data_IF_678437432006
#
_entry.id   IF_678437432006
#
_cell.length_a   1.000
_cell.length_b   1.000
_cell.length_c   1.000
_cell.angle_alpha   90.00
_cell.angle_beta   90.00
_cell.angle_gamma   90.00
#
_symmetry.space_group_name_H-M   'P 1'
#
loop_
_entity.id
_entity.type
_entity.pdbx_description
1 polymer ?
#
# COMPACT_ATOMS: atom_id res chain seq x y z
N UNK A 1 47.48 13.49 -18.89
CA UNK A 1 47.47 12.95 -17.14
C UNK A 1 47.36 11.49 -16.86
N UNK A 2 46.83 10.65 -17.55
CA UNK A 2 47.24 9.24 -17.10
C UNK A 2 48.41 8.78 -17.01
N UNK A 3 49.23 8.58 -18.17
CA UNK A 3 50.65 8.71 -17.86
C UNK A 3 51.48 9.40 -16.82
N UNK A 4 51.20 10.75 -16.07
CA UNK A 4 51.67 10.75 -15.37
C UNK A 4 51.59 10.18 -13.75
N UNK A 5 50.13 10.65 -13.19
CA UNK A 5 49.39 9.54 -11.96
C UNK A 5 49.69 8.02 -12.20
N UNK A 6 49.70 7.05 -13.70
CA UNK A 6 50.41 5.69 -13.20
C UNK A 6 51.84 5.50 -13.25
N UNK A 7 53.00 6.44 -13.16
CA UNK A 7 54.44 6.71 -13.06
C UNK A 7 54.33 6.93 -11.03
N UNK A 8 53.48 7.46 -10.38
CA UNK A 8 53.27 7.89 -9.06
C UNK A 8 52.27 6.96 -8.42
N UNK A 9 51.85 6.34 -8.83
CA UNK A 9 50.97 4.58 -8.32
C UNK A 9 50.90 3.98 -9.51
N UNK A 10 51.28 2.47 -9.04
CA UNK A 10 51.03 1.63 -9.96
C UNK A 10 49.26 1.18 -10.08
N UNK A 11 48.41 1.60 -9.22
CA UNK A 11 47.26 0.47 -9.14
C UNK A 11 46.30 1.24 -10.11
N UNK A 12 46.82 2.58 -10.67
CA UNK A 12 46.20 3.46 -11.61
C UNK A 12 46.88 3.37 -13.16
N UNK A 13 47.54 2.04 -13.59
CA UNK A 13 47.91 1.70 -14.66
C UNK A 13 47.63 0.66 -15.43
N UNK A 14 47.15 0.86 -16.92
CA UNK A 14 46.43 1.10 -17.93
C UNK A 14 45.18 1.47 -18.04
N UNK A 15 43.67 0.62 -18.88
CA UNK A 15 43.25 1.26 -19.03
C UNK A 15 41.41 1.00 -18.75
N UNK A 16 41.81 0.26 -17.64
CA UNK A 16 40.94 -0.06 -16.59
C UNK A 16 39.79 1.23 -16.17
N UNK A 17 38.51 0.51 -15.86
CA UNK A 17 37.63 1.50 -15.26
C UNK A 17 38.53 1.95 -13.80
N UNK A 18 38.49 3.15 -13.34
CA UNK A 18 38.75 3.44 -12.13
C UNK A 18 37.88 3.92 -11.15
N UNK A 19 37.52 3.52 -9.49
CA UNK A 19 37.35 4.57 -8.98
C UNK A 19 37.65 5.87 -8.35
N UNK A 20 36.31 6.88 -8.67
CA UNK A 20 36.76 8.32 -8.72
C UNK A 20 36.88 8.70 -7.37
N UNK A 21 36.92 8.21 -6.45
CA UNK A 21 36.86 8.23 -4.76
C UNK A 21 38.20 7.73 -4.27
N UNK A 22 38.47 6.91 -4.54
CA UNK A 22 39.37 6.26 -4.43
C UNK A 22 41.02 7.03 -5.01
N UNK A 23 40.77 7.09 -6.36
CA UNK A 23 41.70 8.45 -6.89
C UNK A 23 41.61 9.64 -6.31
N UNK A 24 41.03 10.06 -6.09
CA UNK A 24 40.72 11.51 -4.90
C UNK A 24 41.09 11.13 -3.88
N UNK A 25 41.11 10.51 -2.98
CA UNK A 25 41.55 9.78 -1.95
C UNK A 25 42.83 9.76 -1.86
N UNK A 26 43.41 9.14 -2.95
CA UNK A 26 44.96 9.18 -3.10
C UNK A 26 45.49 10.35 -3.40
N UNK A 27 45.03 11.14 -4.22
CA UNK A 27 45.27 12.21 -4.57
C UNK A 27 45.32 13.28 -3.72
N UNK A 28 44.89 13.52 -2.75
CA UNK A 28 44.46 14.41 -1.61
C UNK A 28 45.84 13.50 -0.07
N UNK A 29 46.10 12.31 -0.58
CA UNK A 29 47.50 11.79 0.90
C UNK A 29 48.19 12.23 0.07
N UNK A 30 48.77 12.00 -1.08
CA UNK A 30 49.84 12.65 -1.80
C UNK A 30 50.00 14.01 -1.74
N UNK A 31 49.04 14.66 -1.66
CA UNK A 31 49.08 16.55 -1.64
C UNK A 31 49.54 16.72 0.00
N UNK A 32 49.00 15.64 0.73
CA UNK A 32 49.41 15.71 2.23
C UNK A 32 50.36 15.89 2.50
N UNK A 33 51.17 14.41 2.08
CA UNK A 33 52.46 13.86 2.29
C UNK A 33 53.64 15.29 1.18
N UNK A 34 53.15 16.03 0.17
CA UNK A 34 54.10 16.60 -0.55
C UNK A 34 54.21 18.48 -0.05
N UNK A 35 52.84 18.42 0.65
CA UNK A 35 52.80 20.00 1.04
C UNK A 35 53.51 20.10 2.82
N UNK A 36 53.29 19.07 3.66
CA UNK A 36 52.98 18.42 4.81
C UNK A 36 54.72 18.70 4.95
N UNK A 37 55.38 17.56 4.39
CA UNK A 37 57.14 17.68 4.71
C UNK A 37 57.88 19.34 4.02
N UNK A 38 57.47 20.15 3.60
CA UNK A 38 57.56 21.47 3.22
C UNK A 38 57.17 22.36 4.64
N UNK A 39 56.36 21.92 5.11
CA UNK A 39 56.40 22.93 6.80
C UNK A 39 57.60 22.21 7.81
N UNK A 40 58.18 23.13 8.42
CA UNK A 40 59.73 21.96 9.12
C UNK A 40 58.72 22.54 10.33
N UNK A 41 58.54 21.16 11.06
CA UNK A 41 58.58 21.10 11.94
C UNK A 41 59.49 21.33 13.22
N UNK A 42 59.80 23.03 13.94
CA UNK A 42 60.58 23.04 14.29
C UNK A 42 61.61 22.60 15.66
N UNK A 43 62.88 21.87 14.92
CA UNK A 43 63.54 20.87 15.83
C UNK A 43 63.89 22.47 16.67
N UNK A 44 63.20 22.49 18.44
CA UNK A 44 63.72 23.14 19.59
C UNK A 44 63.01 22.44 20.74
N UNK A 45 63.94 21.59 21.36
CA UNK A 45 63.81 21.26 22.78
C UNK A 45 64.15 22.35 24.00
N UNK A 46 62.99 22.54 24.49
CA UNK A 46 63.16 24.44 25.86
C UNK A 46 61.79 23.26 26.77
N UNK A 47 62.31 23.72 27.95
CA UNK A 47 61.61 23.11 29.27
C UNK A 47 60.29 23.14 29.28
N UNK A 48 59.88 22.78 30.43
CA UNK A 48 58.10 22.79 30.87
C UNK A 48 58.41 24.30 31.81
N UNK A 49 57.06 24.63 31.22
CA UNK A 49 56.56 26.26 31.58
C UNK A 49 55.39 26.21 32.77
N UNK A 50 55.68 26.32 33.75
CA UNK A 50 53.92 26.03 34.14
C UNK A 50 53.10 27.48 34.37
N UNK A 51 51.15 27.32 34.02
CA UNK A 51 50.26 27.99 35.01
C UNK A 51 50.14 29.40 34.02
N UNK A 52 48.68 29.67 33.39
CA UNK A 52 48.50 31.14 33.21
C UNK A 52 47.36 30.82 32.18
N UNK A 53 46.16 31.84 32.17
CA UNK A 53 44.88 31.52 31.58
C UNK A 53 45.00 32.21 30.20
N UNK A 54 43.74 31.46 29.66
CA UNK A 54 43.20 31.35 28.46
C UNK A 54 43.00 33.16 28.01
N UNK A 55 43.09 33.33 26.66
CA UNK A 55 42.44 34.59 26.06
C UNK A 55 41.87 34.18 24.58
N UNK A 56 40.86 34.81 24.39
CA UNK A 56 39.99 34.45 23.61
C UNK A 56 40.78 34.46 22.30
N UNK A 57 40.25 33.79 20.82
CA UNK A 57 40.57 33.27 19.40
C UNK A 57 39.89 34.31 18.93
N UNK A 58 40.38 35.83 18.88
CA UNK A 58 40.19 36.72 17.21
C UNK A 58 41.56 36.81 16.15
N UNK A 59 41.34 36.25 15.10
CA UNK A 59 42.02 36.15 14.13
C UNK A 59 42.50 34.25 13.97
N UNK A 60 41.99 34.11 12.55
CA UNK A 60 42.44 32.70 12.04
C UNK A 60 44.07 32.45 12.03
N UNK A 61 44.23 32.04 13.41
CA UNK A 61 45.57 31.33 13.25
C UNK A 61 45.55 29.91 13.42
N UNK A 62 45.79 29.44 11.87
CA UNK A 62 46.27 28.23 11.48
C UNK A 62 46.70 27.25 12.63
N UNK A 63 46.55 26.29 13.55
CA UNK A 63 47.21 26.09 13.97
C UNK A 63 48.55 25.41 13.29
N UNK A 64 49.56 26.31 13.80
CA UNK A 64 51.46 25.48 13.24
C UNK A 64 51.88 24.46 12.86
N UNK A 65 51.20 23.95 11.87
CA UNK A 65 52.15 22.10 11.33
C UNK A 65 50.62 21.96 10.72
N UNK A 66 49.60 21.99 10.28
CA UNK A 66 48.65 21.51 9.24
C UNK A 66 48.97 21.73 8.09
N UNK A 67 48.57 20.31 7.15
CA UNK A 67 48.73 20.45 5.48
C UNK A 67 47.61 21.11 5.07
N UNK A 68 47.68 21.68 3.79
CA UNK A 68 46.56 22.29 3.28
C UNK A 68 45.33 21.40 3.07
N UNK A 69 45.60 20.16 3.26
CA UNK A 69 44.34 18.95 2.95
C UNK A 69 44.13 19.01 4.50
N UNK A 70 44.58 18.96 5.17
CA UNK A 70 44.01 18.93 6.83
C UNK A 70 43.14 20.35 6.86
N UNK A 71 43.62 21.25 6.72
CA UNK A 71 42.93 23.02 7.08
C UNK A 71 41.71 23.29 5.85
N UNK A 72 41.94 22.46 5.00
CA UNK A 72 40.79 22.24 4.22
C UNK A 72 39.49 21.17 3.49
N UNK A 73 39.99 20.09 4.01
CA UNK A 73 39.25 18.69 3.89
C UNK A 73 39.11 17.38 4.65
N UNK A 74 39.63 17.82 5.69
CA UNK A 74 39.60 17.09 6.31
C UNK A 74 38.54 17.93 8.14
N UNK A 75 37.74 16.66 8.04
CA UNK A 75 36.91 16.93 9.04
C UNK A 75 37.04 15.73 10.16
N UNK A 76 36.80 16.13 11.80
CA UNK A 76 36.60 14.89 13.04
C UNK A 76 35.57 14.61 13.23
N UNK A 77 35.22 13.46 13.44
CA UNK A 77 34.17 13.20 14.35
C UNK A 77 34.74 12.98 16.01
N UNK A 78 33.50 13.45 17.00
CA UNK A 78 33.92 13.98 18.17
C UNK A 78 33.02 13.08 18.98
N UNK A 79 33.31 11.81 19.69
CA UNK A 79 32.73 10.47 20.38
C UNK A 79 32.85 11.02 21.53
N UNK A 80 32.05 11.22 22.81
CA UNK A 80 31.75 11.96 24.14
C UNK A 80 31.48 11.04 24.92
N UNK A 81 31.94 10.67 25.54
CA UNK A 81 31.98 9.44 26.64
C UNK A 81 31.40 10.16 28.16
N UNK A 82 30.64 9.80 28.70
CA UNK A 82 30.41 10.40 30.09
C UNK A 82 30.56 9.29 31.10
N UNK A 83 31.45 9.21 32.24
CA UNK A 83 31.27 8.10 33.10
C UNK A 83 29.99 8.37 34.25
N UNK A 84 29.32 7.59 34.79
CA UNK A 84 27.73 7.63 35.45
C UNK A 84 28.25 7.67 36.65
N UNK A 85 29.12 7.47 36.87
CA UNK A 85 30.03 7.57 38.41
C UNK A 85 30.55 8.68 39.14
N UNK A 86 31.51 9.42 38.25
CA UNK A 86 32.22 10.55 38.11
C UNK A 86 31.61 11.75 37.60
N UNK A 87 30.97 11.75 36.85
CA UNK A 87 30.42 12.39 35.71
C UNK A 87 31.48 13.19 34.41
N UNK A 88 32.66 12.31 34.88
CA UNK A 88 33.99 13.01 33.67
C UNK A 88 33.77 12.59 32.33
N UNK A 89 33.28 13.51 31.75
CA UNK A 89 33.56 13.26 30.21
C UNK A 89 34.75 13.32 29.23
N UNK A 90 34.87 12.01 29.04
CA UNK A 90 36.38 11.68 28.06
C UNK A 90 35.63 12.24 26.47
N UNK A 91 36.12 12.77 25.68
CA UNK A 91 36.39 13.08 24.39
C UNK A 91 37.45 12.95 23.77
N UNK A 92 36.91 11.77 22.44
CA UNK A 92 38.10 11.39 21.34
C UNK A 92 37.55 11.85 20.07
N UNK A 93 38.89 12.49 19.45
CA UNK A 93 38.47 13.06 18.18
C UNK A 93 39.33 12.42 17.17
N UNK A 94 38.08 11.85 16.11
CA UNK A 94 38.72 11.00 15.07
C UNK A 94 39.00 11.55 13.59
N UNK A 95 39.71 11.81 13.06
CA UNK A 95 40.05 12.52 11.72
C UNK A 95 39.48 12.07 10.40
N UNK A 96 38.88 12.60 9.48
CA UNK A 96 38.02 11.72 8.48
C UNK A 96 38.28 13.09 7.38
N UNK A 97 38.46 12.27 5.77
CA UNK A 97 38.21 12.92 4.51
C UNK A 97 37.13 12.55 3.94
N UNK A 98 36.48 11.80 4.33
CA UNK A 98 34.97 11.61 3.00
C UNK A 98 33.88 10.64 4.02
N UNK A 99 32.81 11.16 3.88
CA UNK A 99 31.32 10.51 4.34
C UNK A 99 30.68 9.68 3.17
N UNK A 100 30.68 8.59 3.66
CA UNK A 100 30.00 7.91 3.46
C UNK A 100 28.34 8.04 3.57
N UNK A 101 27.11 8.49 2.74
CA UNK A 101 26.03 9.12 2.91
C UNK A 101 24.75 8.01 2.66
N UNK A 102 24.12 7.66 3.23
CA UNK A 102 22.82 7.01 2.95
C UNK A 102 21.85 7.44 1.77
N UNK A 103 21.63 6.75 0.68
CA UNK A 103 20.63 7.75 -0.20
C UNK A 103 19.27 7.04 -0.08
N UNK A 104 18.75 8.43 0.60
CA UNK A 104 17.35 7.93 0.86
C UNK A 104 16.19 6.64 -0.33
N UNK A 105 16.07 5.57 0.07
CA UNK A 105 15.18 5.07 -0.63
C UNK A 105 13.64 5.32 -0.97
N UNK A 106 13.34 5.41 -1.87
CA UNK A 106 11.72 5.47 -2.45
C UNK A 106 10.59 4.20 -1.31
N UNK A 107 10.05 4.66 -0.46
CA UNK A 107 9.57 3.80 0.49
C UNK A 107 7.94 3.29 -0.26
N UNK A 108 7.48 3.85 -1.31
CA UNK A 108 6.26 3.43 -1.72
C UNK A 108 6.66 3.02 -3.22
N UNK A 109 5.43 2.21 -3.66
CA UNK A 109 5.44 1.73 -5.15
C UNK A 109 3.94 2.36 -5.61
N UNK A 110 3.74 2.04 -6.72
CA UNK A 110 2.34 2.41 -7.29
C UNK A 110 1.74 1.35 -7.24
N UNK A 111 0.36 1.31 -7.10
CA UNK A 111 -0.58 0.24 -6.93
C UNK A 111 -1.60 0.78 -7.92
N UNK A 112 -2.60 0.21 -8.76
CA UNK A 112 -3.73 0.60 -9.38
C UNK A 112 -4.66 -0.39 -8.58
N UNK A 113 -6.01 0.42 -8.11
CA UNK A 113 -7.11 -0.36 -7.67
C UNK A 113 -8.27 0.23 -8.42
N UNK A 114 -8.83 -0.91 -8.23
CA UNK A 114 -10.64 -0.71 -9.17
C UNK A 114 -11.43 -0.79 -7.80
N UNK A 115 -11.86 0.36 -7.59
CA UNK A 115 -13.33 0.58 -7.23
C UNK A 115 -14.40 0.61 -8.07
N UNK A 116 -15.27 -0.65 -6.69
CA UNK A 116 -16.17 -1.37 -7.11
C UNK A 116 -17.48 -0.44 -6.44
N UNK A 117 -18.15 0.60 -6.72
CA UNK A 117 -19.07 1.47 -6.22
C UNK A 117 -20.30 1.06 -5.99
N UNK A 118 -21.42 1.49 -5.17
CA UNK A 118 -23.16 1.52 -5.54
C UNK A 118 -23.50 2.31 -6.33
N UNK A 119 -22.73 3.73 -6.48
CA UNK A 119 -23.19 4.81 -7.19
C UNK A 119 -23.97 4.76 -8.62
N UNK A 120 -24.58 4.96 -9.41
CA UNK A 120 -25.12 5.09 -10.45
C UNK A 120 -24.13 5.42 -11.83
N UNK A 121 -23.45 6.64 -11.37
CA UNK A 121 -22.79 7.42 -12.30
C UNK A 121 -21.38 7.05 -12.22
N UNK A 122 -20.75 6.11 -11.20
CA UNK A 122 -19.08 5.43 -11.59
C UNK A 122 -19.06 4.21 -10.70
N UNK A 123 -19.85 3.36 -10.86
CA UNK A 123 -19.80 1.89 -10.16
C UNK A 123 -18.36 1.07 -10.78
N UNK A 124 -17.27 1.69 -11.26
CA UNK A 124 -16.36 1.25 -11.55
C UNK A 124 -15.20 2.58 -12.05
N UNK A 125 -14.29 2.71 -11.12
CA UNK A 125 -13.47 3.46 -11.28
C UNK A 125 -12.21 2.84 -10.75
N UNK A 126 -10.90 3.39 -11.47
CA UNK A 126 -9.26 2.87 -11.06
C UNK A 126 -8.72 4.11 -11.02
N UNK A 127 -8.03 3.80 -9.43
CA UNK A 127 -7.44 4.98 -8.69
C UNK A 127 -5.68 4.35 -8.79
N UNK A 128 -5.32 5.40 -8.50
CA UNK A 128 -3.61 4.79 -8.43
C UNK A 128 -2.95 5.24 -7.23
N UNK A 129 -2.38 4.81 -6.25
CA UNK A 129 -2.53 4.59 -4.89
C UNK A 129 -0.86 4.58 -4.81
N UNK A 130 0.02 5.40 -4.08
CA UNK A 130 1.04 5.30 -3.49
C UNK A 130 1.27 4.56 -2.18
N UNK A 131 1.68 3.35 -2.32
CA UNK A 131 1.32 2.60 -1.14
C UNK A 131 2.76 2.37 -0.66
N UNK A 132 2.60 1.69 0.81
CA UNK A 132 3.84 1.85 1.34
C UNK A 132 4.31 0.18 1.17
N UNK A 133 6.20 0.46 1.03
CA UNK A 133 6.73 -1.01 0.52
C UNK A 133 6.61 -1.98 1.56
N UNK A 134 6.55 -1.40 2.95
CA UNK A 134 6.69 -2.32 4.10
C UNK A 134 5.38 -2.19 5.08
N UNK A 135 4.45 -1.74 4.47
CA UNK A 135 2.99 -1.53 4.77
C UNK A 135 2.22 -3.40 4.87
N UNK A 136 0.82 -3.00 5.16
CA UNK A 136 -0.01 -3.89 5.46
C UNK A 136 -0.98 -3.98 4.65
N UNK A 137 -2.06 -4.77 4.41
CA UNK A 137 -3.73 -4.74 3.67
C UNK A 137 -3.96 -3.79 4.41
N UNK A 138 -4.20 -3.82 5.52
CA UNK A 138 -4.85 -2.54 6.13
C UNK A 138 -4.19 -1.25 6.14
N UNK A 139 -3.09 -0.86 5.61
CA UNK A 139 -2.83 0.45 5.29
C UNK A 139 -3.29 0.90 3.74
N UNK A 140 -3.90 -0.35 2.83
CA UNK A 140 -3.72 -0.54 1.36
C UNK A 140 -5.26 0.11 1.70
N UNK A 141 -6.12 -0.53 2.57
CA UNK A 141 -7.64 -0.48 3.23
C UNK A 141 -8.24 0.83 3.29
N UNK A 142 -7.38 1.70 4.45
CA UNK A 142 -7.55 3.20 4.77
C UNK A 142 -7.38 3.83 3.40
N UNK A 143 -6.16 3.56 2.55
CA UNK A 143 -5.90 4.63 1.66
C UNK A 143 -7.37 4.61 0.32
N UNK A 144 -7.63 3.33 0.39
CA UNK A 144 -8.55 3.13 -0.71
C UNK A 144 -10.25 3.70 -0.25
N UNK A 145 -9.89 3.42 1.11
CA UNK A 145 -11.69 4.23 2.01
C UNK A 145 -11.46 5.75 1.71
N UNK A 146 -10.43 6.17 2.08
CA UNK A 146 -10.36 7.38 1.71
C UNK A 146 -10.77 7.79 0.51
N UNK A 147 -9.95 6.99 -0.62
CA UNK A 147 -10.34 7.76 -2.15
C UNK A 147 -11.94 7.10 -2.82
N UNK A 148 -12.43 6.27 -2.09
CA UNK A 148 -13.52 5.89 -2.64
C UNK A 148 -14.74 6.42 -1.72
N UNK A 149 -14.22 7.50 -0.87
CA UNK A 149 -15.19 8.05 0.67
C UNK A 149 -15.69 6.51 1.17
N UNK A 150 -15.61 5.51 1.38
CA UNK A 150 -16.15 4.48 1.91
C UNK A 150 -15.83 4.37 3.32
N UNK A 151 -16.29 3.62 4.57
CA UNK A 151 -15.93 3.53 5.69
C UNK A 151 -14.29 2.30 5.73
N UNK A 152 -13.60 2.04 6.26
CA UNK A 152 -12.51 1.44 6.36
C UNK A 152 -13.49 -0.18 6.49
N UNK A 153 -13.90 -0.43 7.21
CA UNK A 153 -14.66 -1.41 7.55
C UNK A 153 -15.81 -1.99 6.87
N UNK A 154 -16.02 -1.20 5.44
CA UNK A 154 -16.97 -1.82 5.34
C UNK A 154 -16.21 -2.19 3.26
N UNK A 155 -14.90 -1.81 3.06
CA UNK A 155 -14.49 -1.71 1.84
C UNK A 155 -13.57 -3.55 1.89
N UNK A 156 -14.31 -4.10 0.89
CA UNK A 156 -13.68 -5.77 0.90
C UNK A 156 -12.29 -5.71 -0.33
N UNK A 157 -11.26 -6.04 0.05
CA UNK A 157 -10.34 -6.52 -1.05
C UNK A 157 -9.89 -7.40 -1.28
N UNK A 158 -10.08 -7.90 -2.93
CA UNK A 158 -9.69 -9.10 -3.48
C UNK A 158 -8.95 -8.67 -5.04
N UNK A 159 -8.38 -10.48 -4.97
CA UNK A 159 -7.60 -9.90 -6.73
C UNK A 159 -8.43 -10.74 -7.17
N UNK A 160 -8.97 -10.37 -8.73
CA UNK A 160 -9.56 -10.98 -9.61
C UNK A 160 -8.51 -11.24 -10.68
N UNK A 161 -8.54 -12.51 -11.71
CA UNK A 161 -8.00 -12.90 -12.98
C UNK A 161 -8.61 -12.80 -13.95
N UNK A 162 -8.37 -13.17 -15.35
CA UNK A 162 -9.36 -12.73 -16.32
C UNK A 162 -9.85 -14.48 -16.15
N UNK A 163 -9.61 -15.87 -15.35
CA UNK A 163 -10.33 -16.73 -15.01
C UNK A 163 -11.65 -16.34 -13.96
N UNK A 164 -11.63 -15.37 -12.93
CA UNK A 164 -12.46 -15.65 -11.72
C UNK A 164 -11.82 -14.85 -11.04
N UNK A 165 -11.92 -15.18 -9.58
CA UNK A 165 -11.64 -14.79 -8.30
C UNK A 165 -10.20 -15.94 -7.86
N UNK A 166 -9.09 -15.09 -7.75
CA UNK A 166 -7.67 -15.69 -6.96
C UNK A 166 -8.06 -15.68 -5.52
N UNK A 167 -8.00 -14.36 -5.06
CA UNK A 167 -8.06 -14.42 -3.77
C UNK A 167 -8.64 -13.07 -2.70
N UNK A 168 -9.05 -13.14 -1.61
CA UNK A 168 -9.16 -12.11 -0.55
C UNK A 168 -8.36 -11.71 -0.24
N UNK A 169 -8.33 -9.86 0.05
CA UNK A 169 -7.17 -10.18 1.13
C UNK A 169 -7.42 -9.23 2.75
N UNK A 170 -6.24 -9.82 3.38
CA UNK A 170 -6.90 -9.83 4.80
C UNK A 170 -5.76 -8.91 5.23
N UNK A 171 -6.26 -8.20 6.30
CA UNK A 171 -5.54 -7.23 6.72
C UNK A 171 -4.11 -7.54 7.68
N UNK A 172 -3.91 -8.23 7.93
CA UNK A 172 -1.65 -8.98 8.28
C UNK A 172 -1.53 -8.82 7.01
N UNK A 173 -1.65 -9.32 5.84
CA UNK A 173 -0.97 -9.78 4.74
C UNK A 173 -0.23 -8.24 4.53
N UNK A 174 0.94 -8.84 4.00
CA UNK A 174 2.22 -8.25 3.82
C UNK A 174 1.58 -7.24 2.52
N UNK A 175 1.81 -6.09 2.38
CA UNK A 175 1.01 -5.12 0.83
C UNK A 175 1.99 -5.30 -0.09
N UNK A 176 3.17 -5.79 0.03
CA UNK A 176 4.00 -5.97 -1.36
C UNK A 176 3.58 -6.94 -2.15
N UNK A 177 2.78 -8.15 -1.88
CA UNK A 177 2.09 -9.39 -2.29
C UNK A 177 0.92 -8.75 -3.55
N UNK A 178 0.37 -7.32 -2.91
CA UNK A 178 -1.41 -7.02 -3.22
C UNK A 178 -0.40 -6.66 -4.90
N UNK A 179 -1.74 -6.99 -5.47
CA UNK A 179 -1.42 -6.92 -7.01
C UNK A 179 -0.57 -7.64 -8.01
N UNK A 180 0.34 -8.58 -7.26
CA UNK A 180 1.29 -9.26 -8.00
C UNK A 180 0.83 -10.26 -8.90
N UNK A 181 -0.43 -11.11 -7.95
CA UNK A 181 -1.34 -11.78 -8.70
C UNK A 181 -2.13 -11.88 -9.82
N UNK A 182 -2.78 -10.31 -10.17
CA UNK A 182 -4.12 -10.01 -10.50
C UNK A 182 -3.98 -8.65 -10.04
N UNK A 183 -5.33 -7.96 -10.95
CA UNK A 183 -5.43 -6.54 -10.93
C UNK A 183 -6.76 -6.99 -9.40
N UNK A 184 -6.14 -5.65 -8.44
CA UNK A 184 -6.95 -5.55 -6.95
C UNK A 184 -7.89 -4.72 -7.11
N UNK A 185 -9.10 -5.14 -6.30
CA UNK A 185 -10.46 -4.89 -6.91
C UNK A 185 -10.64 -4.30 -4.62
N UNK A 186 -11.23 -3.07 -4.95
CA UNK A 186 -11.58 -2.54 -3.82
C UNK A 186 -13.53 -2.76 -4.07
N UNK A 187 -14.34 -3.47 -3.25
CA UNK A 187 -15.77 -3.34 -3.15
C UNK A 187 -16.75 -2.61 -2.11
N UNK A 188 -17.61 -1.65 -2.43
CA UNK A 188 -18.18 -1.45 -1.47
C UNK A 188 -19.59 -2.46 -1.51
N UNK A 189 -19.84 -3.06 -0.03
CA UNK A 189 -21.30 -3.44 0.24
C UNK A 189 -22.28 -2.62 0.25
N UNK A 190 -23.97 -3.29 -0.65
CA UNK A 190 -24.54 -2.46 -0.42
C UNK A 190 -24.88 -2.28 1.34
N UNK A 191 -25.16 -1.05 1.59
CA UNK A 191 -25.88 -0.56 2.60
C UNK A 191 -26.58 -1.81 3.21
N UNK A 192 -26.27 -1.62 4.74
CA UNK A 192 -26.94 -2.95 5.56
C UNK A 192 -28.43 -1.90 6.08
N UNK A 193 -29.68 -2.69 5.29
CA UNK A 193 -30.70 -1.74 6.25
C UNK A 193 -31.13 -2.24 7.43
N UNK A 194 -31.20 -1.31 8.35
CA UNK A 194 -31.89 -1.46 9.67
C UNK A 194 -32.55 -1.77 9.93
N UNK A 195 -33.02 -3.68 10.10
CA UNK A 195 -34.27 -4.11 10.95
C UNK A 195 -34.89 -3.13 11.80
N UNK A 196 -36.10 -2.27 11.24
CA UNK A 196 -37.01 -1.91 12.04
C UNK A 196 -37.31 -0.41 11.38
N UNK A 197 -36.62 0.31 10.14
CA UNK A 197 -37.16 1.25 10.11
C UNK A 197 -37.94 0.78 8.75
N UNK A 198 -39.13 1.33 9.43
CA UNK A 198 -40.70 0.91 8.42
C UNK A 198 -40.55 2.07 7.51
N UNK A 199 -40.61 1.73 5.61
CA UNK A 199 -40.30 2.65 4.91
C UNK A 199 -41.77 3.75 5.07
N UNK A 200 -40.58 4.72 4.85
CA UNK A 200 -41.21 5.74 4.78
C UNK A 200 -42.54 6.29 3.23
N UNK A 201 -43.42 5.44 3.52
CA UNK A 201 -44.42 5.88 2.88
C UNK A 201 -44.51 8.00 1.90
N UNK A 202 -44.56 8.38 1.77
CA UNK A 202 -45.03 9.67 1.03
C UNK A 202 -45.73 10.26 2.12
N UNK A 203 -45.19 11.07 2.56
CA UNK A 203 -46.58 11.89 3.74
C UNK A 203 -46.54 13.31 2.97
N UNK A 204 -47.87 13.76 2.93
CA UNK A 204 -48.70 14.49 2.32
C UNK A 204 -48.98 15.63 3.36
N UNK A 205 -49.34 16.64 3.44
CA UNK A 205 -48.46 18.33 4.12
C UNK A 205 -49.34 18.30 4.71
N UNK A 206 -48.39 19.31 6.07
CA UNK A 206 -48.38 20.30 7.12
C UNK A 206 -49.45 19.74 8.07
N UNK A 207 -48.82 20.26 9.53
CA UNK A 207 -49.24 21.62 10.19
C UNK A 207 -47.65 22.01 11.39
N UNK A 208 -47.50 23.27 11.63
CA UNK A 208 -46.30 23.30 12.22
C UNK A 208 -46.64 23.17 14.05
N UNK A 209 -45.28 23.19 14.55
CA UNK A 209 -45.05 23.89 15.89
C UNK A 209 -45.13 23.55 17.29
N UNK A 210 -44.69 23.72 18.11
CA UNK A 210 -43.67 24.15 18.39
C UNK A 210 -42.36 23.49 19.43
N UNK A 211 -41.06 24.48 19.48
CA UNK A 211 -39.34 23.78 19.86
C UNK A 211 -39.69 23.59 21.52
N UNK A 212 -38.73 23.17 22.20
CA UNK A 212 -38.22 23.10 23.57
C UNK A 212 -37.05 22.37 23.32
N UNK A 213 -35.48 23.18 24.03
CA UNK A 213 -34.13 22.65 24.61
C UNK A 213 -34.09 21.36 25.45
N UNK A 214 -33.44 20.15 25.38
CA UNK A 214 -32.82 19.45 26.02
C UNK A 214 -31.73 19.15 25.73
N UNK A 215 -30.06 19.46 26.32
CA UNK A 215 -29.22 18.96 26.29
C UNK A 215 -28.92 17.74 27.24
N UNK A 216 -27.56 17.17 26.45
CA UNK A 216 -26.72 15.87 27.03
C UNK A 216 -27.04 14.96 27.62
N UNK A 217 -25.64 13.81 27.52
CA UNK A 217 -24.77 14.04 27.90
C UNK A 217 -23.38 12.83 26.76
N UNK A 218 -22.77 13.03 26.81
CA UNK A 218 -21.27 12.52 26.13
C UNK A 218 -21.19 11.26 27.10
N UNK A 219 -20.21 10.31 26.84
CA UNK A 219 -19.43 9.36 26.93
C UNK A 219 -20.76 8.13 27.15
N UNK A 220 -19.96 6.81 26.11
CA UNK A 220 -20.32 5.75 26.38
C UNK A 220 -19.41 5.18 25.29
N UNK A 221 -17.94 4.77 25.25
CA UNK A 221 -17.35 3.97 25.15
C UNK A 221 -17.97 2.41 24.91
N UNK A 222 -18.55 1.90 24.19
CA UNK A 222 -19.23 0.34 24.45
C UNK A 222 -18.68 -0.31 23.14
N UNK A 223 -17.18 -0.99 22.99
CA UNK A 223 -16.83 -1.75 22.62
C UNK A 223 -17.58 -2.80 22.74
N UNK A 224 -18.89 -3.21 22.77
CA UNK A 224 -19.44 -4.81 22.68
C UNK A 224 -19.94 -4.43 21.55
N UNK A 225 -20.04 -5.50 20.28
CA UNK A 225 -20.45 -5.96 19.32
C UNK A 225 -19.60 -7.37 18.73
N UNK A 226 -18.75 -8.18 19.41
CA UNK A 226 -18.61 -9.45 19.02
C UNK A 226 -19.21 -10.55 19.63
N UNK A 227 -19.21 -11.65 18.56
CA UNK A 227 -20.37 -12.78 19.15
C UNK A 227 -21.50 -12.90 19.49
N UNK A 228 -22.61 -11.99 18.15
CA UNK A 228 -23.55 -13.03 17.58
C UNK A 228 -23.74 -12.75 16.20
N UNK A 229 -23.74 -14.25 15.77
CA UNK A 229 -24.38 -14.28 14.34
C UNK A 229 -25.90 -14.60 14.30
N UNK A 230 -26.86 -14.23 13.13
CA UNK A 230 -26.63 -12.86 13.20
C UNK A 230 -28.00 -12.45 12.63
N UNK A 231 -28.58 -11.03 12.30
CA UNK A 231 -29.49 -10.85 11.28
C UNK A 231 -28.81 -11.44 9.80
N UNK A 232 -30.09 -12.46 9.33
CA UNK A 232 -30.06 -13.57 8.37
C UNK A 232 -29.28 -13.22 7.06
N UNK A 233 -28.94 -12.01 6.75
CA UNK A 233 -27.64 -11.62 5.35
C UNK A 233 -26.62 -11.89 5.21
N UNK A 234 -26.03 -12.34 4.04
CA UNK A 234 -25.04 -12.52 4.08
C UNK A 234 -24.55 -11.52 2.77
N UNK A 235 -22.56 -11.23 2.71
CA UNK A 235 -22.34 -10.31 1.40
C UNK A 235 -21.95 -12.03 0.82
N UNK A 236 -21.75 -11.17 -0.56
CA UNK A 236 -21.78 -12.51 -1.98
C UNK A 236 -21.20 -11.34 -2.89
N UNK A 237 -19.78 -11.92 -3.08
CA UNK A 237 -19.31 -11.64 -4.20
C UNK A 237 -18.93 -12.17 -5.21
N UNK A 238 -19.30 -11.98 -6.58
CA UNK A 238 -19.62 -12.45 -7.75
C UNK A 238 -19.07 -12.24 -9.41
N UNK A 239 -18.33 -12.93 -9.87
CA UNK A 239 -17.89 -13.27 -11.40
C UNK A 239 -18.65 -13.58 -12.27
N UNK A 240 -18.53 -13.23 -13.14
CA UNK A 240 -19.31 -14.24 -14.34
C UNK A 240 -18.29 -14.96 -15.28
N UNK A 241 -18.72 -16.06 -15.28
CA UNK A 241 -17.61 -16.89 -16.25
C UNK A 241 -18.51 -17.38 -17.32
N UNK A 242 -17.87 -17.73 -18.39
CA UNK A 242 -18.14 -18.35 -19.89
C UNK A 242 -17.03 -19.35 -20.13
N UNK A 243 -17.27 -20.55 -20.53
CA UNK A 243 -16.68 -21.37 -21.13
C UNK A 243 -15.98 -22.69 -20.05
N UNK A 244 -15.30 -23.42 -20.87
CA UNK A 244 -14.78 -24.31 -19.45
C UNK A 244 -13.31 -24.83 -20.00
N UNK A 245 -12.23 -25.35 -19.11
CA UNK A 245 -10.79 -25.14 -18.51
C UNK A 245 -10.11 -23.99 -19.01
N UNK A 246 -9.64 -24.47 -20.68
CA UNK A 246 -9.02 -22.97 -21.11
C UNK A 246 -9.24 -21.84 -21.65
N UNK A 247 -10.68 -22.29 -22.13
CA UNK A 247 -11.54 -21.02 -22.93
C UNK A 247 -12.32 -20.75 -21.74
N UNK A 248 -12.21 -21.00 -20.38
CA UNK A 248 -12.88 -20.05 -19.18
C UNK A 248 -12.81 -18.67 -19.41
N UNK A 249 -13.44 -17.77 -19.34
CA UNK A 249 -13.10 -16.36 -18.81
C UNK A 249 -14.23 -15.81 -18.74
N UNK A 250 -13.61 -14.76 -17.44
CA UNK A 250 -14.66 -13.70 -17.35
C UNK A 250 -15.19 -12.83 -18.11
N UNK A 251 -16.30 -12.74 -17.74
CA UNK A 251 -17.21 -11.36 -18.64
C UNK A 251 -17.92 -10.65 -17.68
N UNK A 252 -17.96 -9.33 -17.83
CA UNK A 252 -18.80 -8.23 -17.25
C UNK A 252 -18.23 -8.10 -15.87
N UNK A 253 -19.03 -6.50 -15.33
CA UNK A 253 -18.26 -6.74 -14.24
C UNK A 253 -18.39 -7.64 -13.33
N UNK A 254 -17.49 -7.41 -12.00
CA UNK A 254 -17.41 -8.30 -10.89
C UNK A 254 -18.64 -7.10 -9.74
N UNK A 255 -19.79 -8.01 -9.27
CA UNK A 255 -20.75 -7.37 -8.29
C UNK A 255 -20.31 -7.73 -6.80
N UNK A 256 -20.89 -7.28 -6.50
CA UNK A 256 -21.34 -7.28 -4.78
C UNK A 256 -22.31 -7.51 -4.54
N UNK A 257 -23.23 -8.30 -3.24
CA UNK A 257 -25.33 -8.06 -2.99
C UNK A 257 -24.93 -8.83 -1.36
N UNK A 258 -26.17 -8.10 -1.45
CA UNK A 258 -26.35 -8.53 0.25
C UNK A 258 -27.72 -9.26 0.23
N UNK A 259 -27.96 -10.35 0.54
CA UNK A 259 -28.42 -11.35 0.33
C UNK A 259 -29.25 -12.20 1.72
N UNK A 260 -30.71 -12.55 1.95
CA UNK A 260 -31.13 -13.20 3.17
C UNK A 260 -30.56 -14.64 2.74
N UNK A 261 -30.10 -15.69 3.89
CA UNK A 261 -29.68 -16.88 3.67
C UNK A 261 -30.64 -17.89 3.08
N UNK A 262 -32.05 -17.68 3.90
CA UNK A 262 -33.10 -18.21 3.27
C UNK A 262 -33.85 -17.73 1.67
N UNK A 263 -32.85 -17.13 1.02
CA UNK A 263 -33.64 -17.11 0.08
C UNK A 263 -33.57 -18.03 -0.81
N UNK A 264 -34.94 -18.09 -1.90
CA UNK A 264 -35.14 -19.50 -3.25
C UNK A 264 -33.99 -19.06 -3.98
N UNK A 265 -33.88 -20.50 -5.01
CA UNK A 265 -33.21 -20.14 -5.85
C UNK A 265 -33.57 -18.84 -6.94
N UNK A 266 -34.94 -19.16 -7.23
CA UNK A 266 -35.22 -17.81 -8.26
C UNK A 266 -35.20 -16.74 -7.76
N UNK A 267 -35.22 -16.27 -6.16
CA UNK A 267 -35.10 -15.30 -5.67
C UNK A 267 -33.54 -14.58 -5.68
N UNK A 268 -32.79 -15.42 -6.00
CA UNK A 268 -31.37 -15.44 -5.76
C UNK A 268 -30.78 -15.33 -7.20
N UNK A 269 -31.11 -15.64 -8.35
CA UNK A 269 -31.11 -15.27 -9.81
C UNK A 269 -31.81 -14.68 -10.19
N UNK A 270 -32.80 -14.18 -9.51
CA UNK A 270 -33.59 -12.82 -10.30
C UNK A 270 -32.63 -11.47 -9.36
N UNK A 271 -32.56 -11.48 -8.10
CA UNK A 271 -30.75 -10.52 -7.61
C UNK A 271 -29.86 -10.16 -8.58
N UNK A 272 -29.39 -11.67 -9.11
CA UNK A 272 -27.96 -11.20 -9.54
C UNK A 272 -28.36 -10.77 -11.25
N UNK A 273 -29.20 -11.14 -12.01
CA UNK A 273 -30.06 -10.27 -12.66
C UNK A 273 -30.05 -9.20 -12.68
N UNK A 274 -30.65 -8.63 -11.70
CA UNK A 274 -30.72 -7.66 -11.86
C UNK A 274 -30.04 -6.58 -11.39
N UNK A 275 -28.39 -6.78 -10.82
CA UNK A 275 -27.45 -5.97 -10.74
C UNK A 275 -26.97 -6.57 -11.99
N UNK A 276 -27.30 -6.70 -13.12
CA UNK A 276 -26.49 -6.62 -14.26
C UNK A 276 -27.16 -6.02 -15.50
N UNK A 277 -28.38 -5.51 -14.95
CA UNK A 277 -29.40 -4.75 -16.04
C UNK A 277 -28.85 -3.59 -16.69
N UNK A 278 -27.84 -3.07 -16.39
CA UNK A 278 -26.95 -1.92 -17.17
C UNK A 278 -26.14 -2.73 -18.33
N UNK A 279 -26.25 -3.93 -18.30
CA UNK A 279 -25.44 -5.14 -19.28
C UNK A 279 -25.97 -6.18 -19.97
N UNK A 280 -27.31 -6.07 -19.28
CA UNK A 280 -28.60 -7.11 -20.66
C UNK A 280 -29.02 -6.19 -21.73
N UNK A 281 -28.71 -6.96 -23.03
CA UNK A 281 -29.55 -6.13 -24.02
C UNK A 281 -30.95 -6.91 -24.26
N UNK A 282 -31.70 -6.96 -23.30
CA UNK A 282 -33.08 -6.65 -22.96
C UNK A 282 -34.15 -7.42 -22.11
N UNK A 283 -34.92 -7.08 -21.38
CA UNK A 283 -35.69 -7.57 -20.07
C UNK A 283 -35.82 -8.85 -20.51
N UNK A 284 -34.78 -10.01 -19.38
CA UNK A 284 -35.24 -10.56 -18.85
C UNK A 284 -36.56 -11.36 -18.20
N UNK A 285 -37.64 -11.54 -18.68
CA UNK A 285 -38.81 -12.34 -17.60
C UNK A 285 -37.92 -13.43 -17.48
N UNK A 286 -37.33 -13.67 -16.17
CA UNK A 286 -37.25 -15.22 -15.53
C UNK A 286 -38.31 -15.92 -15.04
N UNK A 287 -39.70 -15.42 -16.04
CA UNK A 287 -40.41 -16.26 -15.58
C UNK A 287 -40.79 -17.33 -16.36
N UNK A 288 -40.65 -18.51 -15.22
CA UNK A 288 -40.72 -20.42 -16.24
C UNK A 288 -39.56 -21.06 -16.94
N UNK A 289 -38.46 -20.47 -17.76
CA UNK A 289 -37.69 -20.90 -17.87
C UNK A 289 -36.54 -21.23 -16.34
N UNK A 290 -36.31 -22.66 -16.38
CA UNK A 290 -35.05 -23.08 -15.50
C UNK A 290 -33.82 -22.50 -15.07
N UNK A 291 -32.76 -22.63 -14.41
CA UNK A 291 -31.51 -22.55 -14.34
C UNK A 291 -31.00 -21.69 -15.12
N UNK A 292 -30.71 -20.52 -15.29
CA UNK A 292 -30.12 -19.66 -16.53
C UNK A 292 -28.63 -19.58 -16.42
N UNK A 293 -28.64 -20.21 -15.44
CA UNK A 293 -26.62 -20.63 -14.88
C UNK A 293 -26.30 -20.98 -13.69
N UNK A 294 -25.23 -21.88 -13.66
CA UNK A 294 -24.41 -22.31 -12.38
C UNK A 294 -23.79 -21.57 -11.38
N UNK A 295 -24.27 -22.01 -10.04
CA UNK A 295 -23.29 -20.72 -8.98
C UNK A 295 -22.31 -22.14 -8.38
N UNK A 296 -21.26 -21.43 -8.61
CA UNK A 296 -20.36 -22.07 -7.82
C UNK A 296 -19.72 -21.48 -6.35
N UNK A 297 -18.73 -21.99 -5.53
CA UNK A 297 -17.80 -21.51 -4.28
C UNK A 297 -16.59 -21.06 -5.27
N UNK A 298 -16.16 -19.90 -5.30
CA UNK A 298 -14.78 -19.77 -5.59
C UNK A 298 -13.81 -19.33 -4.46
N UNK A 299 -12.80 -20.21 -4.66
CA UNK A 299 -11.23 -20.04 -3.42
C UNK A 299 -11.48 -20.64 -2.53
N UNK A 300 -11.65 -21.54 -2.88
CA UNK A 300 -11.64 -22.56 -1.60
C UNK A 300 -10.20 -23.96 -1.74
N UNK A 301 -9.97 -24.59 -0.86
CA UNK A 301 -8.75 -26.13 -1.50
C UNK A 301 -9.88 -27.32 -1.44
N UNK A 302 -10.87 -27.17 -1.59
CA UNK A 302 -11.81 -28.64 -1.29
C UNK A 302 -12.24 -28.41 -3.32
N UNK A 303 -13.00 -29.79 -3.43
CA UNK A 303 -13.16 -29.71 -5.06
C UNK A 303 -14.47 -28.44 -4.95
N UNK A 304 -14.43 -28.35 -6.30
CA UNK A 304 -15.61 -27.20 -6.61
C UNK A 304 -16.94 -27.67 -6.52
N UNK A 305 -17.10 -26.94 -5.37
CA UNK A 305 -19.15 -26.81 -4.71
C UNK A 305 -19.57 -26.16 -5.40
N UNK A 306 -20.82 -27.19 -5.99
CA UNK A 306 -21.90 -26.27 -6.56
C UNK A 306 -23.32 -25.89 -5.95
N UNK A 307 -23.70 -24.76 -6.04
CA UNK A 307 -24.96 -25.13 -5.62
C UNK A 307 -26.23 -25.45 -6.47
N UNK A 308 -27.04 -26.32 -5.71
CA UNK A 308 -28.03 -26.85 -6.40
C UNK A 308 -29.01 -26.10 -6.91
N UNK A 309 -29.77 -25.77 -7.91
CA UNK A 309 -30.88 -25.24 -7.93
C UNK A 309 -32.28 -25.54 -7.52
N UNK A 310 -32.39 -27.34 -7.55
CA UNK A 310 -33.33 -27.80 -6.77
C UNK A 310 -32.60 -27.33 -5.07
N UNK A 311 -32.30 -27.15 -4.31
CA UNK A 311 -32.03 -26.80 -2.89
C UNK A 311 -32.99 -25.25 -2.72
N UNK A 312 -34.34 -25.78 -2.21
CA UNK A 312 -35.07 -24.43 -1.64
C UNK A 312 -34.06 -22.88 -1.01
N UNK A 313 -33.51 -22.98 -0.56
CA UNK A 313 -32.18 -22.24 0.31
C UNK A 313 -30.31 -22.45 0.41
N UNK A 314 -30.14 -22.53 -1.21
CA UNK A 314 -29.04 -22.92 -2.01
C UNK A 314 -27.54 -21.87 -0.71
N UNK A 315 -28.02 -21.03 -0.52
CA UNK A 315 -26.99 -20.13 0.85
C UNK A 315 -27.32 -20.48 2.36
N UNK A 316 -28.06 -21.24 2.60
CA UNK A 316 -28.14 -22.44 3.71
C UNK A 316 -26.98 -23.42 3.25
N UNK A 317 -26.37 -23.49 2.41
CA UNK A 317 -25.35 -24.90 2.46
C UNK A 317 -24.42 -25.05 3.00
N UNK A 318 -23.92 -26.19 3.67
CA UNK A 318 -22.54 -26.00 4.76
C UNK A 318 -21.16 -25.21 4.03
N UNK A 319 -21.47 -25.07 2.69
CA UNK A 319 -20.12 -24.89 2.26
C UNK A 319 -19.61 -23.35 2.06
N UNK A 320 -21.20 -22.85 2.52
CA UNK A 320 -21.25 -21.21 2.52
C UNK A 320 -20.67 -20.72 4.02
N UNK A 321 -21.13 -21.27 4.90
CA UNK A 321 -21.05 -20.98 6.49
C UNK A 321 -19.32 -21.31 6.10
N UNK A 322 -18.54 -22.31 5.90
CA UNK A 322 -16.56 -22.54 5.75
C UNK A 322 -16.71 -21.47 5.59
N UNK A 323 -17.04 -21.14 4.38
CA UNK A 323 -16.41 -19.78 3.22
C UNK A 323 -16.69 -18.74 3.91
N UNK A 324 -17.56 -18.17 4.78
CA UNK A 324 -17.85 -17.05 5.96
C UNK A 324 -16.88 -17.68 7.15
N UNK A 325 -16.52 -18.41 7.81
CA UNK A 325 -15.73 -18.80 8.74
C UNK A 325 -14.11 -18.65 8.16
N UNK A 326 -14.14 -18.77 7.20
CA UNK A 326 -12.64 -18.42 6.32
C UNK A 326 -12.57 -16.74 5.59
N UNK A 327 -13.17 -15.90 6.38
CA UNK A 327 -13.36 -14.72 5.59
C UNK A 327 -11.80 -14.47 6.49
N UNK A 328 -11.33 -13.47 5.92
CA UNK A 328 -9.63 -12.30 5.91
C UNK A 328 -10.56 -11.37 6.73
N UNK A 329 -9.65 -11.04 8.20
CA UNK A 329 -9.57 -9.65 8.51
C UNK A 329 -9.71 -8.77 7.92
N UNK A 330 -10.35 -7.86 8.69
CA UNK A 330 -10.46 -6.41 8.45
C UNK A 330 -11.96 -6.27 7.59
N UNK A 331 -12.20 -6.64 6.55
CA UNK A 331 -13.39 -6.10 5.67
C UNK A 331 -14.54 -7.17 6.22
N UNK A 332 -15.67 -6.48 5.56
CA UNK A 332 -17.08 -7.62 6.53
C UNK A 332 -16.68 -8.98 5.90
N UNK A 333 -17.40 -10.32 6.39
CA UNK A 333 -17.35 -11.11 5.88
C UNK A 333 -18.71 -11.43 4.87
N UNK A 334 -17.82 -12.27 3.55
CA UNK A 334 -18.19 -12.44 2.59
C UNK A 334 -18.00 -13.66 1.71
N UNK A 335 -18.50 -14.09 0.88
CA UNK A 335 -18.29 -15.46 0.00
C UNK A 335 -18.53 -14.98 -1.29
N UNK A 336 -17.67 -15.84 -1.61
CA UNK A 336 -16.85 -15.28 -3.38
C UNK A 336 -17.89 -16.50 -4.10
N UNK A 337 -18.52 -16.23 -4.90
CA UNK A 337 -19.05 -17.09 -6.22
C UNK A 337 -18.93 -16.65 -7.05
N UNK A 338 -18.81 -17.94 -8.45
CA UNK A 338 -18.69 -17.89 -9.83
C UNK A 338 -19.86 -18.11 -9.84
N UNK A 339 -20.44 -17.48 -10.76
CA UNK A 339 -21.85 -17.46 -11.77
C UNK A 339 -21.27 -17.83 -13.09
N UNK A 340 -21.72 -19.49 -13.38
CA UNK A 340 -21.15 -20.11 -14.72
C UNK A 340 -21.77 -19.98 -15.72
N UNK A 341 -21.61 -19.39 -17.06
CA UNK A 341 -23.19 -19.19 -18.15
C UNK A 341 -22.42 -19.94 -19.15
N UNK A 342 -23.81 -21.04 -19.47
CA UNK A 342 -23.23 -21.58 -21.10
C UNK A 342 -22.92 -20.09 -21.86
N UNK A 343 -22.32 -20.87 -23.62
CA UNK A 343 -21.76 -19.60 -24.05
C UNK A 343 -23.45 -19.25 -24.98
N UNK A 344 -24.12 -19.75 -25.32
CA UNK A 344 -25.48 -19.46 -26.14
C UNK A 344 -26.05 -18.84 -25.28
N UNK A 345 -26.49 -18.99 -23.80
CA UNK A 345 -27.29 -17.86 -23.20
C UNK A 345 -26.17 -16.55 -22.93
N UNK A 346 -25.06 -16.80 -22.49
CA UNK A 346 -24.32 -15.59 -22.63
C UNK A 346 -24.11 -14.78 -23.36
N UNK A 347 -24.26 -15.25 -25.11
CA UNK A 347 -24.43 -14.29 -25.88
C UNK A 347 -25.95 -13.87 -26.53
N UNK A 348 -26.87 -15.02 -26.09
CA UNK A 348 -28.08 -13.85 -26.10
C UNK A 348 -28.07 -12.97 -25.58
N UNK A 349 -27.82 -12.60 -23.95
CA UNK A 349 -28.16 -12.01 -22.67
C UNK A 349 -27.54 -11.05 -22.84
N UNK A 350 -26.15 -10.85 -23.17
CA UNK A 350 -25.17 -10.16 -23.02
C UNK A 350 -24.26 -9.90 -24.36
N UNK A 351 -24.06 -10.86 -25.15
CA UNK A 351 -23.60 -10.62 -26.00
C UNK A 351 -21.96 -10.74 -26.35
N UNK A 352 -21.33 -9.67 -27.08
CA UNK A 352 -20.18 -9.53 -26.86
C UNK A 352 -19.08 -8.93 -25.87
N UNK A 353 -20.13 -9.06 -24.44
CA UNK A 353 -19.31 -8.33 -23.42
C UNK A 353 -18.16 -8.89 -23.20
N UNK A 354 -16.94 -8.49 -22.89
CA UNK A 354 -16.02 -9.04 -22.47
C UNK A 354 -15.31 -8.27 -20.93
N UNK A 355 -14.68 -8.22 -20.81
CA UNK A 355 -14.37 -7.06 -19.33
C UNK A 355 -14.89 -6.21 -19.01
N UNK A 356 -15.04 -5.48 -17.75
CA UNK A 356 -15.57 -4.38 -17.53
C UNK A 356 -14.83 -2.90 -18.07
N UNK A 357 -15.16 -1.83 -18.39
CA UNK A 357 -14.65 -0.91 -19.12
C UNK A 357 -14.52 0.14 -17.50
N UNK A 358 -13.65 -0.04 -17.10
CA UNK A 358 -12.88 0.94 -16.05
C UNK A 358 -12.56 1.69 -16.42
N UNK A 359 -12.88 3.10 -15.44
CA UNK A 359 -12.60 4.81 -16.26
C UNK A 359 -11.27 4.79 -15.18
N UNK A 360 -9.90 4.89 -15.35
CA UNK A 360 -8.85 6.14 -14.87
C UNK A 360 -9.07 7.15 -14.17
N UNK A 361 -9.12 7.23 -12.61
CA UNK A 361 -9.09 8.46 -12.14
C UNK A 361 -7.78 9.34 -12.31
N UNK A 362 -7.52 10.43 -12.18
CA UNK A 362 -6.63 11.44 -12.22
C UNK A 362 -5.50 10.87 -10.90
N UNK A 363 -6.00 10.26 -10.48
CA UNK A 363 -4.95 9.58 -9.12
C UNK A 363 -4.02 8.70 -9.95
N UNK A 364 -4.26 7.41 -11.06
CA UNK A 364 -3.98 6.93 -12.03
C UNK A 364 -2.58 7.73 -12.82
N UNK A 365 -2.80 8.52 -13.20
CA UNK A 365 -1.97 9.74 -14.44
C UNK A 365 -1.18 9.87 -13.27
N UNK A 366 -1.29 10.86 -11.77
CA UNK A 366 -0.56 11.58 -11.11
C UNK A 366 0.61 10.48 -10.61
N UNK A 367 0.19 9.44 -10.26
CA UNK A 367 1.14 8.33 -9.94
C UNK A 367 2.22 7.62 -10.57
N UNK A 368 1.63 7.27 -11.99
CA UNK A 368 2.49 6.79 -13.03
C UNK A 368 3.21 8.17 -13.34
N UNK A 369 3.63 9.38 -13.27
CA UNK A 369 4.52 10.63 -13.36
C UNK A 369 4.72 10.08 -12.34
N UNK A 370 4.70 10.87 -10.68
CA UNK A 370 5.56 10.42 -9.66
C UNK A 370 6.61 8.87 -9.57
N UNK A 371 6.10 8.07 -9.98
CA UNK A 371 7.01 7.08 -10.04
C UNK A 371 8.07 6.98 -11.72
N UNK A 372 7.64 7.92 -12.35
CA UNK A 372 8.83 7.38 -14.00
C UNK A 372 9.63 8.81 -13.06
N UNK A 373 9.44 9.97 -12.44
CA UNK A 373 10.32 11.12 -12.34
C UNK A 373 11.51 10.07 -11.24
N UNK A 374 13.02 10.48 -11.69
CA UNK A 374 13.92 10.11 -10.88
C UNK A 374 13.85 10.70 -9.25
N UNK A 375 14.05 9.57 -8.86
CA UNK A 375 14.01 10.08 -7.21
C UNK A 375 15.27 10.98 -6.89
N UNK A 376 15.45 12.14 -6.88
CA UNK A 376 15.72 13.33 -6.38
C UNK A 376 15.98 13.24 -4.88
N UNK A 377 17.11 12.84 -3.99
CA UNK A 377 17.24 13.59 -2.80
C UNK A 377 18.22 14.93 -2.52
N UNK A 378 18.40 15.62 -1.26
CA UNK A 378 19.13 16.36 -1.58
C UNK A 378 20.17 16.17 -0.49
N UNK A 379 21.28 16.51 -0.40
CA UNK A 379 22.90 16.29 0.72
C UNK A 379 22.19 16.64 1.92
N UNK A 380 21.32 17.54 2.06
CA UNK A 380 20.80 17.45 3.72
C UNK A 380 19.73 16.27 4.16
N UNK A 381 19.06 15.71 3.43
CA UNK A 381 18.27 14.50 3.29
C UNK A 381 19.13 13.39 4.07
N UNK A 382 20.24 13.39 3.27
CA UNK A 382 21.07 12.37 3.31
C UNK A 382 21.85 12.06 4.50
N UNK A 383 22.51 13.90 4.95
CA UNK A 383 22.91 14.02 6.34
C UNK A 383 21.99 13.65 7.73
N UNK A 384 20.53 13.92 7.50
CA UNK A 384 19.58 13.31 8.87
C UNK A 384 19.50 12.15 8.56
N UNK A 385 20.06 10.94 7.40
CA UNK A 385 19.73 9.92 7.67
C UNK A 385 21.14 9.42 8.57
N UNK A 386 21.86 10.02 7.99
CA UNK A 386 23.45 9.48 8.87
C UNK A 386 23.43 9.63 10.26
N UNK A 387 22.86 10.90 10.99
CA UNK A 387 22.78 11.24 11.65
C UNK A 387 22.13 10.77 12.93
N UNK A 388 20.96 10.03 12.33
CA UNK A 388 19.80 9.52 13.15
C UNK A 388 20.45 7.67 13.62
N UNK A 389 21.09 7.64 12.97
CA UNK A 389 21.68 6.10 13.32
C UNK A 389 22.92 6.09 14.45
N UNK A 390 23.54 7.86 14.51
CA UNK A 390 23.85 7.84 15.89
C UNK A 390 23.41 8.24 16.94
N UNK A 391 22.20 8.57 16.68
CA UNK A 391 21.22 9.05 18.22
C UNK A 391 20.67 7.48 19.27
N UNK A 392 21.35 6.60 18.49
CA UNK A 392 20.72 4.83 19.51
C UNK A 392 21.63 4.81 20.62
#
# INVERSE_FOLDING_TARGET
>A
FQNIVSKHSSQFRGNAQHDALEFLLWLLDRMHEDLGAASPAQESRGPPQVGGPVRSPTGTQYPRGQSFVQSHFQAQYRSSLTCPHCLKQSNTFDPFLCISLPIPLRQTRALNVTLVLQCERWRFVRVGLAVPLLGTVADLREMVAREGRIPPEQVILAELSPRGFLRSLSDPEALRAAGEAGPVYAFQPPPARRAGCPCSLPVSPAVPRPEGPRLLPSTARSSDCLHRAPSGRILLLLCNTVGMGLQLARFGPPLVLREERGVSWEQLQQSILAQMRGVLRGEVQAQGTGALFRIRLAGGSAPCTYLSPQDPRPLCHPAIDRALQLSGAGGPPHVKLTVEWDMSTKERLFGCIQEEVVQDAESVRRQQQAHEQQHSCTLDECFQLYTKEEQV
#
